data_IF_360796567280
#
_entry.id   IF_360796567280
#
_cell.length_a   1.000
_cell.length_b   1.000
_cell.length_c   1.000
_cell.angle_alpha   90.00
_cell.angle_beta   90.00
_cell.angle_gamma   90.00
#
_symmetry.space_group_name_H-M   'P 1'
#
loop_
_entity.id
_entity.type
_entity.pdbx_description
1 polymer ?
#
# COMPACT_ATOMS: atom_id res chain seq x y z
N UNK A 1 -24.14 0.32 9.69
CA UNK A 1 -23.53 0.89 8.01
C UNK A 1 -24.00 0.46 7.25
N UNK A 2 -24.29 0.19 5.93
CA UNK A 2 -24.72 -0.93 4.98
C UNK A 2 -22.84 -0.88 4.61
N UNK A 3 -22.09 -2.32 4.48
CA UNK A 3 -20.70 -1.80 3.55
C UNK A 3 -20.62 -1.52 2.53
N UNK A 4 -21.77 -1.36 1.67
CA UNK A 4 -21.70 -1.08 0.27
C UNK A 4 -21.37 0.63 0.27
N UNK A 5 -21.54 1.54 0.90
CA UNK A 5 -20.66 2.98 0.79
C UNK A 5 -19.38 2.89 1.19
N UNK A 6 -18.46 1.76 1.00
CA UNK A 6 -16.99 2.09 1.63
C UNK A 6 -16.46 1.76 0.44
N UNK A 7 -17.28 0.98 -0.54
CA UNK A 7 -15.85 1.03 -1.60
C UNK A 7 -16.44 1.52 -3.10
N UNK A 8 -15.83 2.40 -3.74
CA UNK A 8 -16.18 3.16 -5.34
C UNK A 8 -15.33 2.60 -6.14
N UNK A 9 -15.92 2.02 -6.79
CA UNK A 9 -15.38 1.37 -7.99
C UNK A 9 -15.50 1.95 -9.51
N UNK A 10 -13.95 1.96 -10.04
CA UNK A 10 -13.55 2.57 -11.32
C UNK A 10 -13.09 1.09 -11.59
N UNK A 11 -13.58 0.78 -13.10
CA UNK A 11 -13.30 -0.38 -13.67
C UNK A 11 -12.84 -0.04 -14.98
N UNK A 12 -12.13 -0.36 -15.55
CA UNK A 12 -11.17 -0.22 -16.54
C UNK A 12 -11.18 -1.40 -17.79
N UNK A 13 -11.30 -0.97 -19.11
CA UNK A 13 -10.64 -2.19 -20.39
C UNK A 13 -9.58 -3.07 -19.97
N UNK A 14 -8.66 -2.39 -19.71
CA UNK A 14 -7.18 -3.20 -19.75
C UNK A 14 -6.54 -2.63 -18.39
N UNK A 15 -5.41 -3.07 -18.41
CA UNK A 15 -4.44 -2.54 -17.50
C UNK A 15 -3.75 -1.13 -17.93
N UNK A 16 -3.67 -1.02 -19.34
CA UNK A 16 -2.98 0.22 -19.35
C UNK A 16 -3.84 1.30 -19.43
N UNK A 17 -4.84 1.23 -19.49
CA UNK A 17 -5.93 2.44 -19.37
C UNK A 17 -6.27 2.16 -17.06
N UNK A 18 -6.21 1.28 -16.57
CA UNK A 18 -5.93 1.35 -15.60
C UNK A 18 -5.02 2.19 -15.01
N UNK A 19 -3.30 2.26 -15.78
CA UNK A 19 -2.01 3.09 -14.96
C UNK A 19 -2.59 3.80 -15.41
N UNK A 20 -3.08 4.53 -16.76
CA UNK A 20 -2.99 5.81 -16.89
C UNK A 20 -4.19 6.39 -15.98
N UNK A 21 -5.19 6.18 -16.26
CA UNK A 21 -6.11 6.59 -14.69
C UNK A 21 -5.77 6.68 -13.37
N UNK A 22 -4.70 5.55 -12.70
CA UNK A 22 -4.16 5.39 -11.52
C UNK A 22 -2.83 6.61 -11.18
N UNK A 23 -1.87 6.69 -12.41
CA UNK A 23 -0.99 7.82 -12.34
C UNK A 23 -1.71 9.08 -12.21
N UNK A 24 -3.01 9.43 -13.35
CA UNK A 24 -3.73 10.99 -12.91
C UNK A 24 -4.28 10.98 -11.59
N UNK A 25 -4.98 9.59 -10.90
CA UNK A 25 -5.42 9.82 -9.77
C UNK A 25 -4.35 10.34 -8.30
N UNK A 26 -2.87 9.44 -8.11
CA UNK A 26 -2.16 9.41 -7.53
C UNK A 26 -1.73 11.37 -7.78
N UNK A 27 -1.26 11.76 -8.91
CA UNK A 27 -1.02 13.05 -9.02
C UNK A 27 -1.80 14.07 -9.23
N UNK A 28 -3.02 13.85 -8.88
CA UNK A 28 -4.06 15.01 -8.56
C UNK A 28 -3.81 14.74 -6.98
N UNK A 29 -3.70 13.54 -5.99
CA UNK A 29 -3.62 13.54 -4.41
C UNK A 29 -2.98 13.85 -4.39
N UNK A 30 -1.41 13.58 -4.62
CA UNK A 30 -0.14 14.30 -4.07
C UNK A 30 -0.13 15.95 -4.28
N UNK A 31 -0.33 16.24 -5.72
CA UNK A 31 -0.40 17.81 -5.55
C UNK A 31 -1.15 18.97 -4.76
N UNK A 32 -3.03 18.19 -4.76
CA UNK A 32 -3.50 18.88 -3.69
C UNK A 32 -2.87 18.82 -1.97
N UNK A 33 -2.29 17.99 -1.48
CA UNK A 33 -1.95 17.40 -0.80
C UNK A 33 -0.30 18.23 -0.37
N UNK A 34 0.28 19.04 -1.21
CA UNK A 34 1.91 19.24 -1.57
C UNK A 34 1.29 21.26 -1.11
N UNK A 35 0.24 21.27 -2.24
CA UNK A 35 -0.83 22.59 -2.34
C UNK A 35 -0.50 23.07 -0.68
N UNK A 36 -1.40 21.93 -0.13
CA UNK A 36 -2.11 22.59 0.94
C UNK A 36 -1.21 22.36 2.47
N UNK A 37 0.28 21.20 2.56
CA UNK A 37 0.82 21.12 3.12
C UNK A 37 2.05 21.63 2.82
N UNK A 38 2.58 21.35 1.96
CA UNK A 38 3.75 22.16 1.36
C UNK A 38 4.42 20.36 1.29
N UNK A 39 4.38 19.22 1.12
CA UNK A 39 4.72 17.68 1.38
C UNK A 39 3.48 16.84 1.35
N UNK A 40 3.61 15.65 0.63
CA UNK A 40 2.62 14.56 0.39
C UNK A 40 3.55 13.61 0.83
N UNK A 41 3.05 12.08 1.16
CA UNK A 41 2.83 10.84 1.55
C UNK A 41 2.18 10.04 0.48
N UNK A 42 3.02 9.06 0.25
CA UNK A 42 2.64 8.08 -1.03
C UNK A 42 3.00 6.54 -0.10
N UNK A 43 2.25 6.00 -0.19
CA UNK A 43 2.35 4.04 0.37
C UNK A 43 2.53 3.64 -1.19
N UNK A 44 2.96 2.75 -1.57
CA UNK A 44 3.16 1.85 -2.32
C UNK A 44 3.35 0.43 -1.85
N UNK A 45 2.47 -0.57 -2.46
CA UNK A 45 2.93 -2.05 -2.76
C UNK A 45 3.85 -2.61 -3.43
N UNK A 46 4.38 -3.75 -3.04
CA UNK A 46 5.06 -4.82 -4.10
C UNK A 46 3.86 -5.67 -4.90
N UNK A 47 4.28 -6.53 -5.15
CA UNK A 47 3.96 -7.42 -5.81
C UNK A 47 4.24 -7.29 -7.93
N UNK A 48 3.39 -8.26 -8.51
CA UNK A 48 3.76 -8.19 -9.80
C UNK A 48 2.48 -7.12 -10.46
N UNK A 49 1.93 -6.43 -10.00
CA UNK A 49 0.90 -5.34 -10.94
C UNK A 49 1.57 -4.31 -10.70
N UNK A 50 2.40 -3.76 -9.63
CA UNK A 50 3.31 -2.25 -8.92
C UNK A 50 3.73 -2.25 -10.45
N UNK A 51 4.89 -3.43 -10.68
CA UNK A 51 5.86 -3.04 -11.84
C UNK A 51 4.74 -2.61 -13.24
N UNK A 52 3.89 -2.93 -13.29
CA UNK A 52 3.19 -2.87 -14.86
C UNK A 52 2.76 -0.91 -14.64
N UNK A 53 2.44 -0.14 -13.61
CA UNK A 53 2.00 0.94 -13.14
C UNK A 53 3.27 2.03 -13.00
N UNK A 54 3.94 1.79 -11.82
CA UNK A 54 4.90 2.20 -11.11
C UNK A 54 6.10 2.95 -12.28
N UNK A 55 6.22 2.73 -13.44
CA UNK A 55 6.86 3.35 -14.29
C UNK A 55 6.48 4.40 -15.00
N UNK A 56 4.81 4.21 -15.30
CA UNK A 56 4.25 5.57 -16.23
C UNK A 56 3.59 6.20 -14.52
N UNK A 57 3.50 6.34 -13.41
CA UNK A 57 3.48 7.23 -12.27
C UNK A 57 4.64 7.77 -12.45
N UNK A 58 6.32 6.99 -12.17
CA UNK A 58 6.79 7.89 -12.19
C UNK A 58 7.24 9.02 -13.25
N UNK A 59 6.87 8.93 -14.20
CA UNK A 59 7.13 10.10 -15.52
C UNK A 59 5.69 11.16 -15.24
N UNK A 60 5.03 10.57 -14.16
CA UNK A 60 3.92 12.35 -13.71
C UNK A 60 4.67 13.58 -13.55
N UNK A 61 4.10 14.75 -14.09
CA UNK A 61 4.96 15.90 -13.36
C UNK A 61 4.22 16.05 -12.45
N UNK A 62 5.04 15.69 -11.15
CA UNK A 62 4.94 15.72 -9.65
C UNK A 62 6.06 16.35 -9.25
N UNK A 63 6.20 17.66 -8.12
CA UNK A 63 7.29 17.94 -7.41
C UNK A 63 7.59 16.81 -6.50
N UNK A 64 8.78 15.99 -7.21
CA UNK A 64 8.69 14.73 -6.54
C UNK A 64 9.65 14.86 -5.54
N UNK A 65 10.75 15.98 -4.85
CA UNK A 65 11.03 16.32 -3.95
C UNK A 65 10.32 17.07 -2.54
N UNK A 66 9.32 17.01 -2.74
CA UNK A 66 7.99 17.41 -1.84
C UNK A 66 7.61 15.86 -1.83
N UNK A 67 7.70 14.90 -1.89
CA UNK A 67 6.59 13.83 -1.62
C UNK A 67 7.40 12.50 -0.81
N UNK A 68 7.23 12.09 -0.09
CA UNK A 68 7.65 11.16 0.69
C UNK A 68 7.29 9.51 0.04
N UNK A 69 7.54 8.89 0.04
CA UNK A 69 7.44 7.36 -0.25
C UNK A 69 8.07 6.69 0.46
N UNK A 70 6.69 5.36 1.27
CA UNK A 70 7.21 4.24 1.69
C UNK A 70 6.57 3.14 1.29
N UNK A 71 6.65 1.82 1.68
CA UNK A 71 6.26 0.31 1.57
C UNK A 71 4.90 0.45 1.82
N UNK A 72 3.82 -0.31 1.80
CA UNK A 72 3.03 -0.99 2.70
C UNK A 72 3.37 -2.09 3.29
N UNK A 73 4.38 -2.88 3.09
CA UNK A 73 5.22 -3.49 3.77
C UNK A 73 6.14 -4.38 3.17
N UNK A 74 7.27 -5.27 4.00
CA UNK A 74 8.17 -5.72 3.37
C UNK A 74 8.51 -6.74 3.70
N UNK A 75 9.20 -7.65 3.01
CA UNK A 75 9.78 -9.71 3.22
C UNK A 75 11.30 -9.09 3.94
N UNK A 76 11.10 -10.12 5.23
CA UNK A 76 12.64 -9.57 6.33
C UNK A 76 13.54 -10.19 5.38
N UNK A 77 14.25 -9.42 4.44
CA UNK A 77 15.36 -10.44 3.29
C UNK A 77 16.11 -8.67 3.14
N UNK A 78 17.18 -9.45 2.66
CA UNK A 78 18.04 -8.11 2.10
C UNK A 78 17.57 -7.51 0.70
N UNK A 79 17.69 -6.30 1.15
CA UNK A 79 16.80 -5.33 -0.05
C UNK A 79 17.57 -5.59 -1.45
N UNK A 80 18.84 -6.72 -2.00
CA UNK A 80 19.36 -6.66 -2.94
C UNK A 80 18.64 -8.43 -4.02
N UNK A 81 17.34 -9.04 -2.33
CA UNK A 81 16.91 -10.11 -2.77
C UNK A 81 16.22 -9.87 -3.93
N UNK A 82 15.49 -10.40 -4.83
CA UNK A 82 14.48 -10.42 -5.94
C UNK A 82 12.78 -10.62 -5.25
N UNK A 83 12.99 -10.98 -3.75
CA UNK A 83 12.03 -11.14 -3.10
C UNK A 83 11.33 -9.52 -2.32
N UNK A 84 12.55 -8.50 -2.59
CA UNK A 84 12.04 -7.22 -1.99
C UNK A 84 11.45 -6.59 -2.50
N UNK A 85 10.62 -5.70 -1.76
CA UNK A 85 10.25 -4.75 -2.26
C UNK A 85 10.20 -3.55 -2.58
N UNK A 86 11.16 -3.37 -1.79
CA UNK A 86 12.30 -2.46 -2.04
C UNK A 86 13.05 -2.46 -2.91
N UNK A 87 13.53 -3.53 -2.81
CA UNK A 87 14.06 -3.88 -4.72
C UNK A 87 13.61 -3.50 -5.90
N UNK A 88 12.21 -4.04 -5.74
CA UNK A 88 11.01 -3.68 -7.14
C UNK A 88 10.86 -2.08 -6.92
N UNK A 89 10.49 -1.50 -6.37
CA UNK A 89 10.52 -0.43 -6.01
C UNK A 89 11.20 0.89 -6.56
N UNK A 90 12.53 0.29 -6.25
CA UNK A 90 13.52 1.15 -6.17
C UNK A 90 14.13 0.64 -8.01
N UNK A 91 13.85 -0.82 -8.97
CA UNK A 91 13.92 -0.86 -10.21
C UNK A 91 12.56 -0.14 -11.06
N UNK A 92 11.63 -0.37 -10.07
CA UNK A 92 10.29 -0.16 -11.34
C UNK A 92 9.66 1.78 -10.84
N UNK A 93 10.15 2.07 -9.91
CA UNK A 93 9.70 3.74 -9.59
C UNK A 93 10.69 4.45 -9.60
N UNK A 94 11.39 4.20 -8.52
CA UNK A 94 12.30 5.56 -8.30
C UNK A 94 13.90 5.40 -9.30
N UNK A 95 14.40 4.53 -10.14
CA UNK A 95 14.89 4.83 -11.27
C UNK A 95 14.34 5.73 -12.36
N UNK A 96 13.12 5.42 -12.58
CA UNK A 96 12.28 6.01 -13.82
C UNK A 96 12.04 7.49 -13.77
N UNK A 97 12.18 8.09 -12.22
CA UNK A 97 11.95 9.30 -11.87
C UNK A 97 13.18 10.55 -11.70
N UNK A 98 12.95 11.55 -12.77
CA UNK A 98 13.73 12.54 -13.17
C UNK A 98 14.41 13.26 -11.63
N UNK A 99 13.31 13.66 -10.89
CA UNK A 99 13.95 14.11 -9.72
C UNK A 99 13.12 13.13 -8.36
N UNK A 100 14.54 13.10 -7.61
CA UNK A 100 14.47 11.81 -6.20
C UNK A 100 13.36 12.26 -5.78
N UNK A 101 12.60 11.61 -4.71
CA UNK A 101 11.76 12.02 -3.78
C UNK A 101 12.39 11.33 -2.21
N UNK A 102 11.82 11.48 -1.08
CA UNK A 102 12.22 11.00 -0.05
C UNK A 102 11.58 9.76 -0.09
N UNK A 103 12.44 8.91 0.29
CA UNK A 103 12.16 7.47 0.16
C UNK A 103 12.52 6.40 1.74
N UNK A 104 11.46 5.89 2.26
CA UNK A 104 11.27 5.21 3.52
C UNK A 104 11.57 4.20 3.63
N UNK A 105 12.63 3.22 3.73
CA UNK A 105 12.69 1.82 4.01
C UNK A 105 12.19 1.11 5.19
N UNK A 106 11.58 0.20 4.38
CA UNK A 106 10.82 -0.97 6.10
C UNK A 106 12.33 -2.11 6.31
N UNK A 107 13.18 -2.48 5.67
CA UNK A 107 14.12 -3.14 5.90
C UNK A 107 15.05 -2.46 7.38
N UNK A 108 16.01 -2.77 8.20
CA UNK A 108 16.94 -2.53 8.49
C UNK A 108 17.98 -3.11 8.88
N UNK A 109 18.97 -3.31 9.79
CA UNK A 109 20.11 -4.17 9.75
C UNK A 109 19.84 -4.88 10.87
N UNK A 110 18.63 -5.35 11.36
CA UNK A 110 18.14 -6.43 13.06
C UNK A 110 18.26 -7.59 12.01
N UNK A 111 18.53 -8.73 12.71
CA UNK A 111 18.43 -9.92 12.40
C UNK A 111 17.09 -10.53 12.31
N UNK A 112 15.83 -10.06 12.90
CA UNK A 112 14.69 -10.15 12.98
C UNK A 112 13.53 -8.92 13.21
N UNK A 113 12.47 -8.87 12.54
CA UNK A 113 11.98 -8.14 12.27
C UNK A 113 11.02 -7.50 13.87
N UNK A 114 10.91 -8.36 14.76
CA UNK A 114 10.29 -7.72 15.89
C UNK A 114 11.48 -6.87 16.68
N UNK A 115 12.93 -6.63 16.68
CA UNK A 115 13.94 -6.34 17.01
C UNK A 115 13.75 -4.41 16.19
N UNK A 116 13.37 -4.23 14.80
CA UNK A 116 13.04 -3.42 13.91
C UNK A 116 11.65 -2.32 14.05
N UNK A 117 11.03 -2.97 15.09
CA UNK A 117 9.68 -2.35 15.43
C UNK A 117 10.03 -0.61 15.50
N UNK A 118 10.87 -0.42 17.02
CA UNK A 118 10.87 1.38 17.31
C UNK A 118 11.88 1.41 15.84
N UNK A 119 12.43 1.47 15.44
CA UNK A 119 13.23 1.58 14.78
C UNK A 119 12.68 2.40 13.11
N UNK A 120 11.81 1.18 12.57
CA UNK A 120 10.54 1.61 11.55
C UNK A 120 9.29 2.68 11.72
N UNK A 121 8.73 2.81 13.67
CA UNK A 121 8.11 3.60 13.94
C UNK A 121 9.17 4.46 13.80
N UNK A 122 9.97 5.02 14.09
CA UNK A 122 10.39 6.20 14.07
C UNK A 122 10.98 6.67 12.85
N UNK A 123 11.39 5.94 11.80
CA UNK A 123 11.61 6.62 10.30
C UNK A 123 10.19 6.88 9.56
N UNK A 124 9.01 5.89 9.92
CA UNK A 124 7.63 6.06 9.52
C UNK A 124 7.02 7.16 10.21
N UNK A 125 7.50 7.99 11.44
CA UNK A 125 6.75 9.18 11.65
C UNK A 125 7.42 10.48 11.39
N UNK A 126 8.34 10.54 10.35
CA UNK A 126 8.74 11.37 9.33
C UNK A 126 8.23 11.55 8.22
N UNK A 127 7.06 10.64 7.82
CA UNK A 127 6.25 10.72 6.30
C UNK A 127 5.29 12.03 6.89
N UNK A 128 5.01 12.78 6.14
CA UNK A 128 3.58 13.66 6.64
C UNK A 128 2.51 12.43 6.85
N UNK A 129 1.61 13.07 7.91
CA UNK A 129 0.84 12.35 8.43
C UNK A 129 -0.10 12.94 8.77
N UNK A 130 -1.41 12.73 8.26
CA UNK A 130 -2.04 11.60 7.77
C UNK A 130 -1.67 11.32 6.11
N UNK A 131 -1.55 9.90 6.24
CA UNK A 131 -0.68 9.50 4.83
C UNK A 131 -1.47 9.57 3.44
N UNK A 132 -1.21 10.58 2.58
CA UNK A 132 -2.01 11.36 1.67
C UNK A 132 -2.29 10.60 0.62
N UNK A 133 -1.92 9.84 -0.09
CA UNK A 133 -2.44 8.42 -0.22
C UNK A 133 -1.44 6.97 0.00
N UNK A 134 -2.38 5.83 -0.19
CA UNK A 134 -1.82 4.64 -0.08
C UNK A 134 -2.55 3.65 -1.02
N UNK A 135 -1.80 3.07 -1.86
CA UNK A 135 -1.99 1.80 -2.96
C UNK A 135 -1.80 0.76 -2.45
N UNK A 136 -2.81 -0.29 -2.12
CA UNK A 136 -2.68 -1.40 -1.82
C UNK A 136 -2.84 -2.91 -3.05
N UNK A 137 -2.88 -3.74 -2.92
CA UNK A 137 -3.03 -4.94 -3.66
C UNK A 137 -3.94 -5.74 -2.51
N UNK A 138 -4.63 -6.81 -3.02
CA UNK A 138 -5.12 -7.88 -2.18
C UNK A 138 -4.76 -9.24 -2.66
N UNK A 139 -4.23 -10.28 -1.28
CA UNK A 139 -3.96 -11.52 -1.61
C UNK A 139 -5.22 -12.16 -2.07
N UNK A 140 -5.16 -13.55 -2.58
CA UNK A 140 -6.52 -14.27 -2.47
C UNK A 140 -6.92 -14.89 -1.28
N UNK A 141 -6.08 -14.48 -0.24
CA UNK A 141 -7.15 -14.68 1.09
C UNK A 141 -7.57 -13.67 1.36
N UNK A 142 -7.79 -12.38 0.70
CA UNK A 142 -8.22 -10.93 1.27
C UNK A 142 -7.12 -10.43 2.46
N UNK A 143 -5.83 -11.06 2.50
CA UNK A 143 -4.83 -10.01 3.02
C UNK A 143 -4.25 -8.64 2.10
N UNK A 144 -4.29 -7.64 3.04
CA UNK A 144 -3.50 -6.30 2.17
C UNK A 144 -2.71 -5.89 3.26
N UNK A 145 -1.57 -5.11 2.09
CA UNK A 145 -0.17 -5.46 2.73
C UNK A 145 0.53 -6.76 2.82
N UNK A 146 1.00 -7.33 4.09
CA UNK A 146 1.35 -8.19 5.08
C UNK A 146 0.69 -8.31 6.37
N UNK A 147 -0.71 -8.21 6.08
CA UNK A 147 -1.79 -8.12 7.35
C UNK A 147 -2.43 -9.18 6.86
N UNK A 148 -2.53 -10.81 7.20
CA UNK A 148 -2.79 -11.92 6.89
C UNK A 148 -4.42 -12.11 7.94
N UNK A 149 -5.47 -12.82 7.58
CA UNK A 149 -6.67 -13.69 8.50
C UNK A 149 -6.23 -14.50 9.11
N UNK A 150 -6.80 -14.28 10.77
CA UNK A 150 -6.60 -14.26 11.72
C UNK A 150 -4.84 -13.90 12.68
N UNK A 151 -4.72 -12.73 12.17
CA UNK A 151 -3.86 -11.89 13.01
C UNK A 151 -4.49 -11.00 13.86
N UNK A 152 -4.01 -10.89 15.07
CA UNK A 152 -4.86 -9.68 16.12
C UNK A 152 -4.32 -8.32 15.17
N UNK A 153 -5.23 -7.32 14.73
CA UNK A 153 -5.39 -6.15 14.02
C UNK A 153 -6.07 -5.15 14.95
N UNK A 154 -4.85 -4.74 15.66
CA UNK A 154 -5.46 -3.30 16.66
C UNK A 154 -5.56 -2.07 15.97
N UNK A 155 -6.95 -1.41 15.61
CA UNK A 155 -6.78 -0.12 15.04
C UNK A 155 -6.95 1.14 16.01
N UNK A 156 -6.61 0.39 17.59
CA UNK A 156 -6.15 1.93 18.43
C UNK A 156 -4.92 1.89 19.07
N UNK A 157 -3.90 0.86 18.07
CA UNK A 157 -2.40 0.88 18.80
C UNK A 157 -1.94 2.33 18.12
N UNK A 158 -0.54 2.49 18.92
CA UNK A 158 0.14 3.63 18.48
C UNK A 158 0.86 3.63 17.17
N UNK A 159 1.11 2.30 17.28
CA UNK A 159 2.63 1.69 16.19
C UNK A 159 2.36 1.84 14.81
N UNK A 160 3.01 2.57 14.05
CA UNK A 160 3.08 2.57 12.84
C UNK A 160 2.99 1.27 11.60
N UNK A 161 3.68 -0.02 12.13
CA UNK A 161 4.16 -1.11 11.82
C UNK A 161 3.68 -2.09 12.47
N UNK A 162 3.90 -3.59 12.28
CA UNK A 162 3.20 -4.78 12.89
C UNK A 162 4.56 -5.54 12.28
N UNK A 163 4.86 -6.85 12.59
CA UNK A 163 5.25 -7.82 11.84
C UNK A 163 4.64 -8.90 11.81
N UNK A 164 4.70 -9.85 10.47
CA UNK A 164 3.64 -10.90 10.48
C UNK A 164 4.52 -12.12 9.98
N UNK A 165 3.95 -13.47 10.20
CA UNK A 165 4.17 -14.56 10.00
C UNK A 165 3.11 -15.13 9.23
N UNK A 166 3.80 -14.82 7.61
CA UNK A 166 2.39 -15.24 6.72
C UNK A 166 2.34 -17.11 6.73
N UNK A 167 1.07 -17.51 6.85
CA UNK A 167 1.01 -18.97 6.57
C UNK A 167 1.22 -20.01 5.55
N UNK A 168 1.89 -19.46 4.68
CA UNK A 168 2.20 -20.22 3.59
C UNK A 168 3.82 -19.56 3.05
N UNK A 169 4.35 -19.08 3.72
CA UNK A 169 5.64 -18.18 3.05
C UNK A 169 6.49 -18.46 4.17
N UNK A 170 7.94 -18.74 3.47
CA UNK A 170 8.83 -18.72 4.71
C UNK A 170 9.07 -17.49 5.22
N UNK A 171 9.50 -15.81 4.30
CA UNK A 171 10.31 -15.04 4.80
C UNK A 171 8.79 -14.29 6.01
N UNK A 172 9.36 -14.32 6.70
CA UNK A 172 9.01 -12.92 7.97
C UNK A 172 8.33 -11.86 7.43
N UNK A 173 7.45 -11.14 7.83
CA UNK A 173 7.36 -9.67 7.06
C UNK A 173 7.22 -8.40 7.92
N UNK A 174 7.64 -7.52 7.84
CA UNK A 174 7.22 -6.08 8.51
C UNK A 174 6.08 -5.37 7.41
N UNK A 175 4.63 -5.35 8.33
CA UNK A 175 3.47 -4.40 7.49
C UNK A 175 3.45 -3.15 8.43
N UNK A 176 2.53 -2.03 7.36
CA UNK A 176 2.18 -1.07 8.30
C UNK A 176 0.97 -1.74 8.73
N UNK A 177 0.58 -1.17 10.15
CA UNK A 177 -0.75 -1.80 10.89
C UNK A 177 -1.61 -1.28 10.25
N UNK A 178 -2.90 -2.17 11.21
CA UNK A 178 -4.23 -1.49 10.58
C UNK A 178 -4.41 -0.07 10.83
N UNK A 179 -3.59 -0.14 12.30
CA UNK A 179 -3.85 1.88 12.30
C UNK A 179 -3.54 3.10 11.68
N UNK A 180 -2.42 2.57 10.79
CA UNK A 180 -1.82 3.61 10.07
C UNK A 180 -2.47 3.38 8.64
N UNK A 181 -2.80 2.60 7.95
CA UNK A 181 -3.84 1.94 6.87
C UNK A 181 -4.95 3.10 7.04
N UNK A 182 -5.97 3.16 8.42
CA UNK A 182 -6.99 3.58 8.72
C UNK A 182 -6.92 5.29 9.13
N UNK A 183 -5.47 5.54 9.07
CA UNK A 183 -5.14 7.15 9.59
C UNK A 183 -4.14 7.68 8.23
N UNK A 184 -4.88 6.76 6.75
CA UNK A 184 -4.39 7.89 5.19
C UNK A 184 -6.05 8.54 5.53
N UNK A 185 -5.53 9.60 4.29
CA UNK A 185 -6.41 10.48 4.27
C UNK A 185 -7.48 9.46 2.10
N UNK A 186 -6.84 9.14 2.11
CA UNK A 186 -7.04 8.29 0.65
C UNK A 186 -6.65 6.86 0.74
N UNK A 187 -7.82 5.85 -0.01
CA UNK A 187 -7.06 4.42 -0.11
C UNK A 187 -7.35 3.97 -1.21
N UNK A 188 -6.12 3.34 -2.30
CA UNK A 188 -6.87 3.21 -3.56
C UNK A 188 -6.41 1.39 -2.99
N UNK A 189 -6.85 0.63 -3.49
CA UNK A 189 -6.76 -0.82 -3.82
C UNK A 189 -6.78 -0.91 -5.40
N UNK A 190 -5.17 -2.02 -5.99
CA UNK A 190 -5.63 -2.43 -7.16
C UNK A 190 -5.90 -3.15 -7.55
N UNK A 191 -6.66 -3.91 -8.06
CA UNK A 191 -7.08 -5.04 -8.38
C UNK A 191 -7.33 -5.47 -9.91
N UNK A 192 -6.21 -6.55 -10.39
CA UNK A 192 -6.38 -7.39 -11.76
C UNK A 192 -6.49 -8.64 -11.58
N UNK A 193 -7.64 -9.15 -12.94
CA UNK A 193 -7.86 -10.51 -12.87
C UNK A 193 -9.10 -10.92 -12.20
N UNK A 194 -10.14 -11.55 -13.44
CA UNK A 194 -11.40 -12.18 -12.64
C UNK A 194 -11.22 -12.73 -11.56
N UNK A 195 -10.40 -13.21 -10.60
CA UNK A 195 -10.23 -13.94 -9.84
C UNK A 195 -10.57 -13.41 -8.33
N UNK A 196 -9.80 -12.26 -8.68
CA UNK A 196 -9.45 -11.45 -7.53
C UNK A 196 -10.95 -10.25 -7.21
N UNK A 197 -11.13 -9.71 -8.62
CA UNK A 197 -12.43 -9.23 -8.64
C UNK A 197 -14.20 -9.98 -7.85
N UNK A 198 -13.98 -11.37 -8.39
CA UNK A 198 -15.20 -12.43 -8.04
C UNK A 198 -14.42 -12.29 -6.14
N UNK A 199 -13.32 -12.53 -6.17
CA UNK A 199 -12.73 -12.68 -4.56
C UNK A 199 -13.78 -11.34 -4.08
N UNK A 200 -13.06 -10.13 -4.32
CA UNK A 200 -13.91 -8.62 -3.81
C UNK A 200 -15.41 -8.64 -3.86
N UNK A 201 -16.17 -9.03 -4.67
CA UNK A 201 -17.61 -9.77 -4.52
C UNK A 201 -17.76 -10.01 -3.50
N UNK A 202 -17.23 -11.05 -3.61
CA UNK A 202 -17.34 -12.28 -1.92
C UNK A 202 -17.54 -11.25 -0.61
N UNK A 203 -16.42 -10.99 -0.67
CA UNK A 203 -15.94 -10.18 0.44
C UNK A 203 -16.82 -8.88 0.74
N UNK A 204 -17.40 -7.83 0.28
CA UNK A 204 -18.51 -6.87 0.05
C UNK A 204 -19.89 -7.92 0.60
N UNK A 205 -20.32 -8.78 -0.30
CA UNK A 205 -21.60 -9.48 -0.09
C UNK A 205 -21.69 -10.42 1.24
N UNK A 206 -20.55 -11.11 1.93
CA UNK A 206 -20.49 -12.03 2.87
C UNK A 206 -19.21 -11.47 3.54
N UNK A 207 -19.27 -10.44 4.14
CA UNK A 207 -18.47 -9.82 4.88
C UNK A 207 -17.59 -10.41 6.57
N UNK A 208 -16.62 -11.30 6.21
CA UNK A 208 -16.29 -11.98 7.22
C UNK A 208 -14.90 -10.88 8.23
N UNK A 209 -15.36 -10.20 9.63
CA UNK A 209 -14.11 -9.45 10.08
C UNK A 209 -12.93 -9.78 10.31
N UNK A 210 -12.95 -11.69 10.10
CA UNK A 210 -11.20 -11.97 10.28
C UNK A 210 -10.22 -11.79 9.37
N UNK A 211 -11.15 -11.16 7.91
CA UNK A 211 -10.60 -11.09 6.79
C UNK A 211 -9.97 -9.07 6.90
N UNK A 212 -8.65 -9.24 6.92
CA UNK A 212 -8.02 -8.16 6.82
C UNK A 212 -8.35 -6.96 5.95
N UNK A 213 -8.41 -7.28 4.68
CA UNK A 213 -9.49 -6.16 3.71
C UNK A 213 -10.79 -5.58 4.14
N UNK A 214 -11.97 -7.00 4.53
CA UNK A 214 -12.71 -6.65 5.55
C UNK A 214 -12.99 -5.64 6.34
N UNK A 215 -12.05 -6.24 7.47
CA UNK A 215 -11.89 -5.42 8.90
C UNK A 215 -11.12 -3.54 8.34
N UNK A 216 -10.67 -3.21 7.10
CA UNK A 216 -9.96 -2.39 6.65
C UNK A 216 -10.84 -1.23 6.62
N UNK A 217 -11.91 -1.83 6.33
CA UNK A 217 -13.72 -1.32 5.16
C UNK A 217 -14.60 -0.55 6.28
N UNK A 218 -13.86 -1.06 7.29
CA UNK A 218 -15.36 -0.89 8.85
C UNK A 218 -14.85 0.74 9.27
N UNK A 219 -13.65 1.07 9.28
CA UNK A 219 -12.88 2.40 9.61
C UNK A 219 -12.86 3.35 8.30
N UNK A 220 -12.23 3.13 7.03
CA UNK A 220 -11.50 3.54 6.06
C UNK A 220 -12.79 3.07 4.75
N UNK A 221 -13.29 4.13 4.05
CA UNK A 221 -13.56 3.84 2.64
C UNK A 221 -12.11 3.69 1.27
N UNK A 222 -12.09 2.74 0.66
CA UNK A 222 -11.31 2.18 -0.66
C UNK A 222 -12.00 2.14 -1.66
N UNK A 223 -11.32 2.99 -2.84
CA UNK A 223 -11.50 2.95 -4.18
C UNK A 223 -11.12 1.49 -4.26
N UNK A 224 -11.35 1.38 -5.49
CA UNK A 224 -10.98 0.07 -6.12
C UNK A 224 -10.93 0.38 -7.70
N UNK A 225 -9.28 0.45 -7.92
CA UNK A 225 -9.27 0.69 -9.40
C UNK A 225 -9.34 -0.72 -10.12
N UNK A 226 -9.72 -1.42 -11.08
CA UNK A 226 -9.90 -2.95 -11.52
C UNK A 226 -10.41 -3.20 -13.15
N UNK A 227 -9.31 -4.32 -13.28
CA UNK A 227 -9.45 -4.60 -14.97
C UNK A 227 -9.68 -6.24 -14.72
N UNK A 228 -9.99 -7.04 -15.86
CA UNK A 228 -9.95 -7.93 -16.03
C UNK A 228 -8.60 -8.66 -16.35
#
# INVERSE_FOLDING_TARGET
MSSSHLAERHAFSDLSLLSEALAQSVTVTLRNAIERYGKASLVVPGGHTPVVYLPRLAQMDLPWQQVFITLSDERWVEPTSEQSNERLVREHFLQHMQQQPHFIALKTGHIHPDQAITDIDARLAELPQPFSLVILGLGEDGHIASLFPGMALNPDTTSLCQTATPPAAPSLRISLSLHALINSDRIILVITGKEKRQLIDRLIESPDQNIPFVRLMQFKPVELFETD
#
